data_IF_179219149425
#
_entry.id   IF_179219149425
#
_cell.length_a   1.000
_cell.length_b   1.000
_cell.length_c   1.000
_cell.angle_alpha   90.00
_cell.angle_beta   90.00
_cell.angle_gamma   90.00
#
_symmetry.space_group_name_H-M   'P 1'
#
loop_
_entity.id
_entity.type
_entity.pdbx_description
1 polymer ?
#
# COMPACT_ATOMS: atom_id res chain seq x y z
N UNK A 1 -41.91 -51.30 -58.14
CA UNK A 1 -41.41 -50.84 -57.25
C UNK A 1 -40.47 -50.00 -57.34
N UNK A 2 -41.01 -48.46 -57.42
CA UNK A 2 -40.23 -47.04 -58.06
C UNK A 2 -38.59 -47.23 -57.15
N UNK A 3 -37.71 -46.90 -57.27
CA UNK A 3 -36.69 -46.71 -56.99
C UNK A 3 -36.71 -44.91 -56.71
N UNK A 4 -37.21 -44.61 -56.08
CA UNK A 4 -36.97 -42.43 -54.83
C UNK A 4 -35.59 -42.47 -55.36
N UNK A 5 -35.00 -42.04 -56.71
CA UNK A 5 -33.42 -41.62 -56.12
C UNK A 5 -33.77 -40.28 -55.06
N UNK A 6 -32.70 -40.56 -54.03
CA UNK A 6 -32.57 -39.81 -52.97
C UNK A 6 -31.83 -39.01 -53.89
N UNK A 7 -31.71 -37.07 -53.64
CA UNK A 7 -30.36 -36.53 -53.95
C UNK A 7 -29.28 -37.09 -53.12
N UNK A 8 -27.87 -37.29 -53.83
CA UNK A 8 -27.11 -37.56 -53.18
C UNK A 8 -26.43 -36.71 -51.71
N UNK A 9 -26.45 -36.91 -50.61
CA UNK A 9 -26.37 -36.20 -49.56
C UNK A 9 -24.74 -35.96 -49.55
N UNK A 10 -24.48 -34.70 -49.78
CA UNK A 10 -22.70 -34.66 -50.16
C UNK A 10 -22.06 -34.25 -48.57
N UNK A 11 -21.24 -34.85 -48.13
CA UNK A 11 -20.65 -34.46 -46.84
C UNK A 11 -19.28 -33.97 -47.30
N UNK A 12 -19.06 -32.37 -47.13
CA UNK A 12 -18.05 -31.13 -46.72
C UNK A 12 -17.69 -31.53 -45.62
N UNK A 13 -16.05 -32.28 -45.66
CA UNK A 13 -14.87 -31.97 -44.75
C UNK A 13 -13.53 -31.43 -45.13
N UNK A 14 -13.82 -29.94 -44.63
CA UNK A 14 -12.80 -29.40 -44.85
C UNK A 14 -11.60 -28.72 -43.87
N UNK A 15 -10.73 -29.28 -43.54
CA UNK A 15 -10.03 -29.10 -41.96
C UNK A 15 -8.33 -29.19 -42.26
N UNK A 16 -7.82 -28.64 -41.67
CA UNK A 16 -6.46 -28.89 -40.97
C UNK A 16 -6.56 -29.49 -39.42
N UNK A 17 -5.47 -30.45 -39.28
CA UNK A 17 -5.56 -31.05 -37.94
C UNK A 17 -6.20 -30.34 -36.92
N UNK A 18 -6.95 -31.03 -36.26
CA UNK A 18 -7.36 -30.67 -34.66
C UNK A 18 -6.69 -30.73 -34.10
N UNK A 19 -5.48 -31.59 -33.35
CA UNK A 19 -4.79 -31.10 -32.70
C UNK A 19 -3.53 -30.16 -32.83
N UNK A 20 -3.11 -29.61 -34.04
CA UNK A 20 -2.70 -28.70 -34.07
C UNK A 20 -3.62 -26.94 -33.69
N UNK A 21 -4.97 -27.01 -34.12
CA UNK A 21 -5.83 -25.79 -33.83
C UNK A 21 -5.68 -25.87 -32.11
N UNK A 22 -6.03 -27.01 -31.48
CA UNK A 22 -5.97 -26.84 -30.22
C UNK A 22 -4.90 -27.00 -29.51
N UNK A 23 -3.71 -26.80 -30.09
CA UNK A 23 -2.60 -26.80 -29.44
C UNK A 23 -1.89 -25.12 -29.98
N UNK A 24 -2.64 -24.41 -30.83
CA UNK A 24 -2.49 -23.54 -31.09
C UNK A 24 -3.18 -22.19 -30.05
N UNK A 25 -4.78 -22.57 -30.16
CA UNK A 25 -5.35 -21.45 -29.00
C UNK A 25 -4.79 -22.08 -27.75
N UNK A 26 -4.41 -23.05 -26.88
CA UNK A 26 -3.84 -23.56 -26.13
C UNK A 26 -2.81 -22.59 -25.63
N UNK A 27 -1.25 -22.75 -26.67
CA UNK A 27 -0.05 -21.90 -27.01
C UNK A 27 -0.80 -20.10 -26.93
N UNK A 28 -1.78 -19.70 -27.57
CA UNK A 28 -2.27 -18.16 -27.68
C UNK A 28 -2.44 -18.11 -26.58
N UNK A 29 -3.20 -18.86 -25.70
CA UNK A 29 -3.66 -18.85 -23.96
C UNK A 29 -2.72 -18.85 -23.39
N UNK A 30 -1.77 -19.45 -22.79
CA UNK A 30 -0.66 -19.28 -22.78
C UNK A 30 0.26 -18.38 -22.70
N UNK A 31 0.48 -17.34 -23.86
CA UNK A 31 1.30 -16.55 -24.46
C UNK A 31 0.66 -15.26 -23.70
N UNK A 32 -0.61 -15.15 -23.37
CA UNK A 32 -1.41 -14.35 -22.56
C UNK A 32 -1.34 -14.21 -21.09
N UNK A 33 -1.48 -15.53 -21.02
CA UNK A 33 -1.64 -15.81 -19.81
C UNK A 33 -0.67 -15.67 -18.97
N UNK A 34 1.09 -16.12 -19.59
CA UNK A 34 2.13 -16.43 -18.99
C UNK A 34 2.36 -14.51 -18.00
N UNK A 35 2.50 -13.81 -19.62
CA UNK A 35 2.65 -12.25 -18.93
C UNK A 35 2.10 -11.57 -17.79
N UNK A 36 0.48 -11.80 -17.79
CA UNK A 36 -0.21 -11.39 -16.96
C UNK A 36 0.05 -11.97 -15.58
N UNK A 37 -0.08 -13.08 -15.38
CA UNK A 37 0.74 -13.84 -13.83
C UNK A 37 2.48 -12.98 -13.52
N UNK A 38 3.01 -13.41 -14.41
CA UNK A 38 4.29 -12.57 -14.52
C UNK A 38 4.24 -11.09 -13.90
N UNK A 39 3.30 -10.18 -14.27
CA UNK A 39 2.82 -8.56 -14.24
C UNK A 39 2.17 -8.76 -12.89
N UNK A 40 1.44 -9.54 -12.25
CA UNK A 40 0.64 -9.26 -11.38
C UNK A 40 1.16 -9.63 -10.25
N UNK A 41 2.09 -10.63 -10.31
CA UNK A 41 3.04 -10.85 -9.11
C UNK A 41 4.36 -9.36 -9.63
N UNK A 42 4.29 -9.07 -10.29
CA UNK A 42 5.54 -7.91 -10.24
C UNK A 42 4.65 -6.73 -9.51
N UNK A 43 3.92 -6.49 -9.71
CA UNK A 43 2.71 -5.26 -8.69
C UNK A 43 2.58 -5.70 -7.64
N UNK A 44 2.45 -7.20 -7.04
CA UNK A 44 1.91 -7.84 -5.97
C UNK A 44 3.09 -7.38 -5.13
N UNK A 45 4.54 -8.07 -5.52
CA UNK A 45 5.69 -7.25 -4.52
C UNK A 45 6.01 -6.28 -4.38
N UNK A 46 6.17 -5.21 -5.90
CA UNK A 46 6.44 -3.95 -6.25
C UNK A 46 5.71 -3.04 -4.90
N UNK A 47 4.30 -3.39 -5.01
CA UNK A 47 3.30 -2.69 -3.42
C UNK A 47 3.44 -3.47 -2.24
N UNK A 48 4.19 -4.39 -2.17
CA UNK A 48 4.78 -5.19 -0.46
C UNK A 48 5.73 -4.25 -0.27
N UNK A 49 6.85 -4.05 -1.30
CA UNK A 49 7.77 -3.04 -1.20
C UNK A 49 7.86 -1.98 0.21
N UNK A 50 6.61 -1.20 -0.78
CA UNK A 50 6.61 0.07 -0.72
C UNK A 50 5.48 0.36 0.80
N UNK A 51 4.81 -0.79 0.76
CA UNK A 51 3.72 -1.02 2.05
C UNK A 51 4.60 -1.32 3.24
N UNK A 52 5.60 -2.19 3.46
CA UNK A 52 7.01 -2.86 3.98
C UNK A 52 7.03 -1.42 4.76
N UNK A 53 7.86 -0.64 3.72
CA UNK A 53 8.76 0.36 4.21
C UNK A 53 7.95 1.41 4.98
N UNK A 54 7.05 1.69 4.13
CA UNK A 54 5.79 2.81 4.90
C UNK A 54 5.17 2.55 6.70
N UNK A 55 5.09 1.14 6.75
CA UNK A 55 4.41 0.61 7.85
C UNK A 55 5.76 0.33 8.86
N UNK A 56 6.74 -0.16 8.39
CA UNK A 56 7.64 -0.30 9.59
C UNK A 56 8.94 0.57 9.66
N UNK A 57 9.01 1.52 8.21
CA UNK A 57 9.85 2.82 9.03
C UNK A 57 9.44 4.01 8.93
N UNK A 58 8.89 4.91 7.94
CA UNK A 58 8.93 5.84 7.56
C UNK A 58 7.68 6.58 8.97
N UNK A 59 6.63 5.72 8.92
CA UNK A 59 5.50 5.94 9.47
C UNK A 59 5.64 5.71 11.36
N UNK A 60 6.23 4.91 11.83
CA UNK A 60 7.08 4.16 13.12
C UNK A 60 7.99 5.98 13.53
N UNK A 61 8.95 6.56 12.47
CA UNK A 61 9.75 7.07 12.25
C UNK A 61 9.18 8.61 12.84
N UNK A 62 8.27 8.71 11.79
CA UNK A 62 7.13 10.29 12.37
C UNK A 62 6.61 10.37 13.52
N UNK A 63 5.71 9.05 14.48
CA UNK A 63 5.33 9.00 15.24
C UNK A 63 6.29 8.97 16.65
N UNK A 64 7.57 8.35 16.35
CA UNK A 64 8.06 8.94 17.51
C UNK A 64 8.79 10.15 17.75
N UNK A 65 9.42 10.75 16.44
CA UNK A 65 9.63 11.99 16.47
C UNK A 65 8.84 13.02 16.59
N UNK A 66 7.50 12.81 16.77
CA UNK A 66 6.73 13.42 17.26
C UNK A 66 6.53 13.32 18.82
N UNK A 67 6.17 11.98 19.25
CA UNK A 67 6.94 11.92 21.15
C UNK A 67 7.92 12.17 21.29
N UNK A 68 9.08 12.43 20.57
CA UNK A 68 10.06 13.44 21.12
C UNK A 68 9.83 14.94 20.96
N UNK A 69 8.97 15.03 20.52
CA UNK A 69 8.61 16.63 20.91
C UNK A 69 7.66 16.83 22.25
N UNK A 70 6.87 15.97 22.12
CA UNK A 70 5.86 15.26 23.11
C UNK A 70 6.75 15.60 25.04
N UNK A 71 7.57 14.95 24.95
CA UNK A 71 8.72 14.47 26.28
C UNK A 71 9.76 15.79 25.87
N UNK A 72 10.21 16.42 24.95
CA UNK A 72 10.43 17.61 24.95
C UNK A 72 9.85 18.59 25.87
N UNK A 73 8.25 18.89 25.36
CA UNK A 73 7.44 19.79 26.22
C UNK A 73 7.27 19.54 27.57
N UNK A 74 6.73 18.05 28.04
CA UNK A 74 6.69 17.77 29.21
C UNK A 74 7.69 18.17 30.06
N UNK A 75 9.49 17.75 29.51
CA UNK A 75 10.45 18.08 29.96
C UNK A 75 10.48 19.52 30.95
N UNK A 76 10.10 20.40 29.31
CA UNK A 76 10.13 21.95 30.16
C UNK A 76 8.76 22.46 31.30
N UNK A 77 7.85 21.87 30.91
CA UNK A 77 6.72 21.74 31.67
C UNK A 77 7.09 21.18 33.25
N UNK A 78 7.67 20.13 33.27
CA UNK A 78 8.31 19.38 34.81
C UNK A 78 9.41 20.92 35.53
N UNK A 79 10.55 20.53 34.63
CA UNK A 79 11.42 22.10 34.68
C UNK A 79 10.54 23.13 35.20
N UNK A 80 9.49 23.60 34.52
CA UNK A 80 8.82 24.69 34.68
C UNK A 80 8.33 24.72 36.64
N UNK A 81 7.58 23.51 36.51
CA UNK A 81 6.88 23.85 38.17
C UNK A 81 8.05 23.47 38.80
N UNK A 82 9.05 22.86 38.82
CA UNK A 82 10.15 22.13 39.71
C UNK A 82 10.93 23.72 40.14
N UNK A 83 10.77 25.05 38.89
CA UNK A 83 11.20 25.91 39.74
C UNK A 83 10.40 26.95 40.66
N UNK A 84 9.19 26.71 40.08
CA UNK A 84 8.04 27.32 40.98
C UNK A 84 7.96 26.86 42.51
N UNK A 85 8.06 25.31 42.55
CA UNK A 85 7.38 24.71 43.54
C UNK A 85 8.75 23.73 44.41
N UNK A 86 9.95 23.74 44.17
CA UNK A 86 10.93 23.47 44.11
C UNK A 86 10.50 21.46 44.79
N UNK A 87 9.34 21.14 43.92
CA UNK A 87 9.04 19.57 44.38
C UNK A 87 10.63 18.86 43.51
N UNK A 88 10.63 17.68 44.23
CA UNK A 88 11.37 16.43 43.63
C UNK A 88 10.82 15.77 42.68
N UNK A 89 9.40 15.50 42.91
CA UNK A 89 8.65 14.24 42.14
C UNK A 89 8.54 15.12 40.71
N UNK A 90 8.98 16.87 40.52
CA UNK A 90 8.39 17.72 38.86
C UNK A 90 10.13 17.17 38.75
N UNK A 91 11.71 17.83 39.39
CA UNK A 91 13.05 17.11 38.87
C UNK A 91 12.70 15.36 38.32
N UNK A 92 12.03 14.66 39.18
CA UNK A 92 12.12 13.21 38.46
C UNK A 92 11.66 13.30 37.16
N UNK A 93 10.41 13.77 37.69
CA UNK A 93 9.62 13.59 35.91
C UNK A 93 10.34 14.13 34.65
N UNK A 94 10.77 15.19 34.81
CA UNK A 94 11.78 15.74 34.18
C UNK A 94 12.72 15.10 33.32
N UNK A 95 13.36 13.99 34.43
CA UNK A 95 14.67 13.57 34.11
C UNK A 95 14.24 12.55 33.46
N UNK A 96 12.91 11.61 33.79
CA UNK A 96 11.82 10.45 33.09
C UNK A 96 12.11 10.80 31.72
N UNK A 97 11.15 12.24 31.35
CA UNK A 97 11.19 12.69 30.26
C UNK A 97 11.89 12.52 29.13
N UNK A 98 13.17 13.10 29.87
CA UNK A 98 14.33 13.21 29.07
C UNK A 98 15.15 11.71 28.62
N UNK A 99 14.94 11.20 29.50
CA UNK A 99 15.55 9.80 29.37
C UNK A 99 14.47 8.89 28.52
N UNK A 100 13.10 9.20 28.41
CA UNK A 100 12.22 8.46 27.17
C UNK A 100 12.37 9.07 26.32
N UNK A 101 12.87 10.52 26.17
CA UNK A 101 13.23 11.02 24.61
C UNK A 101 14.63 10.61 24.35
N UNK A 102 15.51 10.08 25.03
CA UNK A 102 16.66 9.61 24.33
C UNK A 102 16.64 8.00 24.01
N UNK A 103 16.04 7.58 24.64
CA UNK A 103 15.12 5.96 24.24
C UNK A 103 14.63 5.88 22.67
N UNK A 104 13.37 7.11 22.60
CA UNK A 104 12.63 7.23 21.14
C UNK A 104 13.94 7.48 20.04
N UNK A 105 14.92 8.52 20.83
CA UNK A 105 15.71 8.82 19.49
C UNK A 105 16.82 7.44 19.53
N UNK A 106 17.09 6.75 19.78
CA UNK A 106 17.82 5.50 20.17
C UNK A 106 16.94 4.09 18.35
N UNK A 107 15.73 4.10 19.27
CA UNK A 107 15.00 3.70 18.11
C UNK A 107 14.70 4.26 16.79
N UNK A 108 14.46 5.68 16.78
CA UNK A 108 14.80 5.99 15.54
C UNK A 108 16.04 6.10 14.92
N UNK A 109 16.91 5.67 15.15
CA UNK A 109 18.16 5.87 15.00
C UNK A 109 18.68 4.60 13.95
N UNK A 110 18.23 3.61 15.03
CA UNK A 110 18.27 2.25 14.38
C UNK A 110 16.98 1.78 12.93
N UNK A 111 15.85 2.36 12.97
CA UNK A 111 14.93 2.08 12.09
C UNK A 111 15.62 2.82 10.85
N UNK A 112 15.73 4.55 11.02
CA UNK A 112 16.07 4.82 9.75
C UNK A 112 18.01 5.58 9.95
N UNK A 113 18.39 4.99 9.48
CA UNK A 113 19.91 5.25 9.74
C UNK A 113 20.45 6.65 9.10
N UNK A 114 19.50 6.94 8.03
CA UNK A 114 19.79 8.33 7.26
C UNK A 114 19.73 9.66 8.27
N UNK A 115 19.00 9.48 8.90
CA UNK A 115 18.13 10.20 10.11
C UNK A 115 19.61 10.96 11.15
N UNK A 116 20.57 9.57 11.42
CA UNK A 116 21.26 9.98 12.18
C UNK A 116 21.83 11.47 12.30
N UNK A 117 22.43 11.72 11.75
CA UNK A 117 22.90 13.33 12.19
C UNK A 117 21.70 14.29 12.19
N UNK A 118 20.94 14.40 12.39
CA UNK A 118 19.81 15.14 13.16
C UNK A 118 19.26 14.41 14.23
N UNK A 119 19.08 12.91 14.74
CA UNK A 119 19.37 12.40 15.67
C UNK A 119 20.06 12.78 16.53
N UNK A 120 21.42 12.71 16.19
CA UNK A 120 22.45 13.15 16.89
C UNK A 120 22.84 14.76 17.33
N UNK A 121 22.08 15.41 16.25
CA UNK A 121 21.82 16.98 16.97
C UNK A 121 20.61 16.84 18.15
N UNK A 122 19.47 16.28 17.96
CA UNK A 122 18.39 16.54 18.74
C UNK A 122 19.14 15.36 20.40
N UNK A 123 19.85 14.37 20.34
CA UNK A 123 20.49 14.00 21.34
C UNK A 123 21.27 15.34 21.92
N UNK A 124 21.99 15.48 21.07
CA UNK A 124 23.26 16.68 21.75
C UNK A 124 22.55 17.66 22.29
N UNK A 125 21.67 18.73 21.93
CA UNK A 125 21.22 19.63 22.62
C UNK A 125 19.99 18.58 23.69
N UNK A 126 19.45 18.03 24.11
CA UNK A 126 18.76 17.29 24.98
C UNK A 126 20.06 17.15 25.74
N UNK A 127 20.99 16.47 25.48
CA UNK A 127 22.13 16.45 26.91
C UNK A 127 22.77 17.47 27.30
N UNK A 128 22.66 18.87 26.51
CA UNK A 128 23.24 20.15 26.80
C UNK A 128 22.25 20.35 27.82
N UNK A 129 20.79 20.69 27.34
CA UNK A 129 20.00 20.43 28.42
C UNK A 129 19.42 20.28 29.69
N UNK A 130 19.85 18.89 29.71
CA UNK A 130 20.18 18.36 31.26
C UNK A 130 21.27 18.55 31.74
N UNK A 131 22.34 18.96 31.04
CA UNK A 131 23.44 19.33 31.92
C UNK A 131 23.52 20.71 32.38
N UNK A 132 22.75 21.82 31.85
CA UNK A 132 22.21 23.07 32.58
C UNK A 132 20.86 22.88 33.37
N UNK A 133 20.20 21.94 33.09
CA UNK A 133 19.57 22.19 34.43
C UNK A 133 19.74 21.17 35.46
N UNK A 134 20.52 20.39 35.52
CA UNK A 134 21.35 20.01 37.07
C UNK A 134 22.28 20.83 37.36
N UNK A 135 22.66 21.89 36.36
CA UNK A 135 23.74 23.47 37.38
C UNK A 135 22.55 24.01 37.74
N UNK A 136 21.71 23.94 37.18
CA UNK A 136 20.75 24.90 37.99
C UNK A 136 20.01 24.21 39.20
N UNK A 137 20.16 23.09 39.26
CA UNK A 137 19.83 22.55 40.56
C UNK A 137 20.75 22.35 42.00
N UNK A 138 21.95 21.97 41.49
CA UNK A 138 23.68 22.22 42.21
C UNK A 138 22.98 23.33 43.08
N UNK A 139 23.16 24.65 42.00
CA UNK A 139 23.32 25.91 42.25
C UNK A 139 21.82 26.70 42.93
N UNK A 140 21.09 25.86 43.17
CA UNK A 140 20.17 26.11 43.91
C UNK A 140 19.79 25.35 45.45
N UNK A 141 20.73 24.79 46.05
CA UNK A 141 20.54 23.56 47.03
C UNK A 141 20.21 24.27 47.83
N UNK A 142 19.23 23.37 48.82
CA UNK A 142 18.57 23.47 50.06
C UNK A 142 17.90 24.33 50.64
N UNK A 143 16.90 25.25 49.65
CA UNK A 143 15.93 26.25 49.77
C UNK A 143 14.94 24.68 49.70
N UNK A 144 14.14 24.30 50.80
CA UNK A 144 13.25 23.68 51.11
C UNK A 144 11.84 23.93 51.00
N UNK A 145 11.56 25.14 50.50
CA UNK A 145 9.88 25.74 49.65
C UNK A 145 10.93 27.01 49.25
N UNK A 146 9.86 27.43 48.48
CA UNK A 146 9.55 28.95 47.01
C UNK A 146 9.39 29.50 48.21
N UNK A 147 9.84 30.82 48.11
CA UNK A 147 9.56 31.75 48.89
C UNK A 147 8.77 32.26 48.58
N UNK A 148 7.56 32.49 49.89
CA UNK A 148 6.15 32.72 49.43
C UNK A 148 5.73 33.99 48.65
N UNK A 149 6.84 34.92 48.72
CA UNK A 149 6.94 35.94 47.58
C UNK A 149 7.05 36.10 46.81
N UNK A 150 7.84 34.51 46.26
CA UNK A 150 8.09 34.43 44.92
C UNK A 150 7.11 33.67 44.03
N UNK A 151 6.08 32.85 44.72
CA UNK A 151 4.81 32.49 44.17
C UNK A 151 3.82 33.50 43.67
N UNK A 152 3.72 34.38 45.07
CA UNK A 152 3.28 35.74 45.17
C UNK A 152 2.84 36.39 43.45
N UNK A 153 4.29 36.98 43.39
CA UNK A 153 4.53 37.55 42.34
C UNK A 153 4.24 36.90 41.13
N UNK A 154 4.98 35.83 40.65
CA UNK A 154 4.49 35.15 39.43
C UNK A 154 2.95 34.56 39.54
N UNK A 155 2.14 34.59 40.43
CA UNK A 155 0.81 34.27 40.55
C UNK A 155 0.06 35.70 39.95
N UNK A 156 0.85 37.07 40.55
CA UNK A 156 0.36 38.39 40.29
C UNK A 156 0.12 38.71 38.69
N UNK A 157 1.53 38.50 38.70
CA UNK A 157 2.23 38.83 37.17
C UNK A 157 1.19 37.97 36.12
N UNK A 158 1.28 36.54 36.39
CA UNK A 158 0.67 35.72 35.39
C UNK A 158 -1.46 36.07 35.22
N UNK A 159 -1.79 36.43 36.89
CA UNK A 159 -3.00 36.90 36.47
C UNK A 159 -3.78 37.97 35.93
N UNK A 160 -2.52 39.27 35.86
CA UNK A 160 -3.01 40.18 35.11
C UNK A 160 -2.60 40.22 34.26
N UNK A 161 -2.14 38.77 33.43
CA UNK A 161 -1.98 38.88 31.70
C UNK A 161 -2.89 38.45 31.35
N UNK A 162 -3.07 36.88 32.62
CA UNK A 162 -4.51 36.73 32.06
C UNK A 162 -5.87 37.53 32.09
N UNK A 163 -6.12 38.84 32.89
CA UNK A 163 -7.43 38.98 32.74
C UNK A 163 -7.34 40.35 31.76
N UNK A 164 -6.02 40.79 31.25
CA UNK A 164 -5.66 41.64 30.04
C UNK A 164 -6.05 40.67 28.65
N UNK A 165 -6.05 39.35 28.83
CA UNK A 165 -6.54 39.01 27.48
C UNK A 165 -8.13 38.65 27.51
N UNK A 166 -8.34 38.62 28.68
CA UNK A 166 -10.26 38.30 28.98
C UNK A 166 -10.56 39.79 28.69
N UNK A 167 -10.09 41.14 28.78
CA UNK A 167 -10.69 41.71 28.52
C UNK A 167 -10.60 42.39 26.74
N UNK A 168 -10.14 41.23 26.56
CA UNK A 168 -9.88 41.48 24.63
C UNK A 168 -10.64 40.10 24.18
N UNK A 169 -10.81 39.28 24.92
CA UNK A 169 -11.20 37.95 24.25
C UNK A 169 -12.86 37.70 23.78
N UNK A 170 -13.58 39.04 24.07
CA UNK A 170 -15.27 39.20 24.07
C UNK A 170 -14.91 40.19 22.46
N UNK A 171 -13.73 40.10 22.01
CA UNK A 171 -14.11 40.72 20.35
C UNK A 171 -13.32 40.27 19.65
N UNK A 172 -12.92 39.25 19.97
CA UNK A 172 -11.55 38.11 19.27
C UNK A 172 -12.57 36.73 18.37
N UNK A 173 -11.73 36.41 17.20
CA UNK A 173 -12.34 35.15 16.70
C UNK A 173 -11.14 33.84 18.22
N UNK A 174 -12.52 32.87 17.73
CA UNK A 174 -12.12 31.32 18.43
C UNK A 174 -10.55 30.98 18.41
N UNK A 175 -10.00 30.94 16.80
CA UNK A 175 -9.11 30.94 16.82
C UNK A 175 -8.11 31.45 17.03
N UNK A 176 -8.22 32.47 16.76
CA UNK A 176 -6.67 33.90 17.60
C UNK A 176 -6.42 34.22 18.87
N UNK A 177 -7.56 33.81 19.63
CA UNK A 177 -7.91 33.17 21.15
C UNK A 177 -7.11 32.35 21.49
N UNK A 178 -7.11 31.23 20.70
CA UNK A 178 -6.03 30.07 20.73
C UNK A 178 -4.65 30.20 20.53
N UNK A 179 -4.37 30.97 19.71
CA UNK A 179 -3.24 31.30 19.34
C UNK A 179 -2.25 32.29 20.39
N UNK A 180 -3.27 33.34 21.21
CA UNK A 180 -3.09 34.34 21.94
C UNK A 180 -2.63 33.89 23.26
N UNK A 181 -3.97 32.81 23.43
CA UNK A 181 -3.41 31.56 24.70
C UNK A 181 -2.02 30.95 24.48
N UNK A 182 -1.45 30.93 23.49
CA UNK A 182 -0.03 29.75 23.03
C UNK A 182 0.62 31.02 23.58
N UNK A 183 0.62 31.86 22.88
CA UNK A 183 1.39 33.25 22.92
C UNK A 183 1.54 33.59 24.69
N UNK A 184 0.61 33.65 25.30
CA UNK A 184 0.68 33.90 26.98
C UNK A 184 1.34 32.78 27.95
N UNK A 185 1.09 31.59 27.15
CA UNK A 185 2.04 30.68 28.06
C UNK A 185 3.31 31.09 27.50
N UNK A 186 3.72 31.32 26.56
CA UNK A 186 5.13 31.83 26.60
C UNK A 186 6.14 33.33 27.71
N UNK A 187 4.42 33.67 28.20
CA UNK A 187 4.79 34.62 28.94
C UNK A 187 5.08 34.53 30.31
N UNK A 188 4.35 33.19 31.09
CA UNK A 188 4.83 32.78 31.96
C UNK A 188 5.98 32.10 32.51
N UNK A 189 6.51 31.70 30.91
CA UNK A 189 8.18 31.16 31.03
C UNK A 189 8.85 32.50 31.55
N UNK A 190 8.55 33.43 30.72
CA UNK A 190 9.16 34.66 30.63
C UNK A 190 9.24 35.16 32.13
N UNK A 191 7.92 35.17 32.91
CA UNK A 191 8.35 35.41 34.18
C UNK A 191 8.66 34.94 35.46
N UNK A 192 8.82 33.25 35.40
CA UNK A 192 9.20 32.41 36.07
C UNK A 192 10.84 32.75 35.82
N UNK A 193 11.42 32.87 34.66
CA UNK A 193 13.05 33.15 34.56
C UNK A 193 13.51 34.40 34.95
N UNK A 194 12.69 35.53 34.76
CA UNK A 194 12.93 36.98 35.13
C UNK A 194 13.14 36.58 37.06
N UNK A 195 12.02 36.01 37.17
CA UNK A 195 12.03 35.96 39.01
C UNK A 195 12.88 35.44 39.53
N UNK A 196 13.72 33.72 38.76
CA UNK A 196 14.94 33.29 38.98
C UNK A 196 16.29 34.56 38.86
N UNK A 197 16.47 34.71 37.90
CA UNK A 197 17.42 35.73 37.30
C UNK A 197 17.30 37.29 38.46
N UNK A 198 16.59 37.53 38.58
CA UNK A 198 16.35 38.71 40.04
C UNK A 198 16.93 38.26 41.40
N UNK A 199 16.64 37.05 41.57
CA UNK A 199 17.68 36.34 42.86
C UNK A 199 18.59 35.97 42.61
N UNK A 200 19.04 35.40 41.44
CA UNK A 200 20.70 34.96 41.22
C UNK A 200 20.68 35.27 40.04
N UNK A 201 21.68 36.70 39.55
CA UNK A 201 22.25 36.58 38.00
C UNK A 201 22.84 35.74 37.15
N UNK A 202 23.53 35.15 37.93
CA UNK A 202 23.85 33.64 37.43
C UNK A 202 23.13 33.11 36.44
N UNK A 203 21.95 32.83 36.91
CA UNK A 203 21.11 32.16 36.05
C UNK A 203 20.42 32.62 35.02
N UNK A 204 20.16 33.75 34.92
CA UNK A 204 20.31 33.95 33.40
C UNK A 204 20.81 33.19 32.44
N UNK A 205 21.62 33.02 32.39
CA UNK A 205 22.49 31.91 30.83
C UNK A 205 21.99 30.79 31.40
N UNK A 206 21.73 29.99 32.17
CA UNK A 206 21.01 28.92 32.55
C UNK A 206 19.74 28.82 31.71
N UNK A 207 19.23 29.88 32.18
CA UNK A 207 17.30 29.82 31.51
C UNK A 207 17.38 29.95 30.06
N UNK A 208 18.49 30.61 29.88
CA UNK A 208 18.62 30.94 28.48
C UNK A 208 19.31 29.56 27.37
N UNK A 209 20.10 29.22 27.92
CA UNK A 209 20.47 27.81 27.34
C UNK A 209 19.55 26.43 27.41
N UNK A 210 18.60 26.83 28.80
CA UNK A 210 17.74 25.86 28.67
C UNK A 210 16.75 25.67 27.72
N UNK A 211 16.26 27.35 27.37
CA UNK A 211 15.38 27.75 26.76
C UNK A 211 15.61 27.41 25.25
N UNK A 212 16.86 27.85 25.01
CA UNK A 212 17.36 27.73 23.65
C UNK A 212 17.76 26.29 22.98
N UNK A 213 18.03 25.07 24.07
CA UNK A 213 18.78 24.00 23.48
C UNK A 213 16.90 22.91 23.75
N UNK A 214 16.17 23.57 24.36
CA UNK A 214 14.59 23.15 24.28
C UNK A 214 14.07 23.44 23.05
N UNK A 215 14.57 24.60 22.40
CA UNK A 215 13.14 25.03 21.28
C UNK A 215 13.74 24.41 19.80
N UNK A 216 15.77 24.23 20.15
CA UNK A 216 16.21 23.41 19.43
C UNK A 216 15.54 22.09 19.12
N UNK A 217 15.58 21.20 20.35
CA UNK A 217 15.00 19.68 19.63
C UNK A 217 14.00 19.75 19.19
N UNK A 218 13.02 20.80 20.00
CA UNK A 218 11.53 20.44 19.46
C UNK A 218 11.40 20.95 17.85
N UNK A 219 12.44 21.86 17.49
CA UNK A 219 12.47 22.41 15.70
C UNK A 219 12.59 21.27 14.87
N UNK A 220 13.79 20.59 15.66
CA UNK A 220 14.98 19.68 14.99
C UNK A 220 13.77 18.39 14.95
N UNK A 221 13.11 17.79 16.09
CA UNK A 221 12.04 16.95 15.90
C UNK A 221 10.71 17.20 15.01
N UNK A 222 10.46 18.34 15.04
CA UNK A 222 9.41 18.52 14.17
C UNK A 222 9.77 19.18 12.97
N UNK A 223 11.11 19.05 12.49
CA UNK A 223 12.00 18.60 11.26
C UNK A 223 11.51 17.30 10.90
N UNK A 224 12.36 16.46 11.68
CA UNK A 224 12.49 15.22 11.57
C UNK A 224 10.49 14.80 11.35
N UNK A 225 9.92 15.15 11.74
CA UNK A 225 8.70 14.75 11.78
C UNK A 225 8.29 14.93 10.45
N UNK A 226 8.06 16.21 9.90
CA UNK A 226 7.50 16.47 8.47
C UNK A 226 8.38 15.96 7.62
N UNK A 227 9.97 15.34 7.54
CA UNK A 227 10.44 14.95 6.64
C UNK A 227 9.72 13.35 6.55
N UNK A 228 9.60 12.90 7.51
CA UNK A 228 9.02 11.40 7.89
C UNK A 228 8.27 11.37 7.13
N UNK A 229 7.11 12.51 7.04
CA UNK A 229 5.57 12.49 6.71
C UNK A 229 5.44 12.90 5.27
N UNK A 230 6.69 13.30 4.60
CA UNK A 230 7.04 13.80 3.56
C UNK A 230 7.47 12.09 2.76
N UNK A 231 7.99 11.63 2.79
CA UNK A 231 8.37 10.25 2.85
C UNK A 231 7.08 9.29 2.80
N UNK A 232 6.67 9.41 3.59
CA UNK A 232 4.77 8.32 3.78
C UNK A 232 4.22 8.96 2.43
N UNK A 233 3.92 10.26 2.77
CA UNK A 233 3.36 10.97 1.36
C UNK A 233 3.53 10.41 0.13
N UNK A 234 4.96 10.80 -0.11
CA UNK A 234 5.51 10.33 -1.29
C UNK A 234 5.33 8.84 -1.97
N UNK A 235 5.52 7.98 -0.60
CA UNK A 235 5.15 6.70 -1.05
C UNK A 235 3.93 6.09 -1.14
N UNK A 236 2.94 6.70 -0.63
CA UNK A 236 1.62 6.52 -0.69
C UNK A 236 1.29 7.17 -2.07
N UNK A 237 2.13 8.18 -2.69
CA UNK A 237 1.46 8.56 -4.25
C UNK A 237 1.90 7.69 -5.15
N UNK A 238 3.46 7.48 -5.10
CA UNK A 238 3.90 6.08 -5.62
C UNK A 238 2.86 4.92 -5.46
N UNK A 239 2.27 4.06 -4.68
CA UNK A 239 1.49 2.98 -4.28
C UNK A 239 0.81 3.49 -5.43
N UNK A 240 -0.24 4.54 -5.26
CA UNK A 240 -1.57 4.93 -6.13
C UNK A 240 -1.21 4.76 -7.31
N UNK A 241 -0.04 5.03 -7.69
CA UNK A 241 0.51 5.47 -9.43
C UNK A 241 1.04 4.09 -9.72
N UNK A 242 1.21 3.13 -9.23
CA UNK A 242 1.28 1.94 -9.17
C UNK A 242 -0.32 0.72 -9.47
N UNK A 243 -1.02 1.26 -8.68
CA UNK A 243 -2.23 0.63 -8.44
C UNK A 243 -3.01 1.04 -9.88
N UNK A 244 -3.07 2.38 -10.25
CA UNK A 244 -3.92 2.61 -11.35
C UNK A 244 -3.46 1.94 -12.20
N UNK A 245 -1.74 1.84 -12.92
CA UNK A 245 -1.28 1.10 -13.89
C UNK A 245 -1.69 -0.26 -13.64
N UNK A 246 -2.04 -0.80 -12.58
CA UNK A 246 -2.23 -2.02 -12.06
C UNK A 246 -3.94 -2.34 -12.81
N UNK A 247 -4.74 -1.59 -12.33
CA UNK A 247 -5.96 -1.54 -12.86
C UNK A 247 -6.07 -1.37 -14.51
N UNK A 248 -5.64 -0.05 -15.18
CA UNK A 248 -5.30 -0.33 -16.32
C UNK A 248 -4.85 -1.43 -17.47
N UNK A 249 -3.50 -1.94 -16.70
CA UNK A 249 -3.60 -3.39 -17.33
C UNK A 249 -4.65 -4.50 -17.03
N UNK A 250 -5.19 -4.65 -15.41
CA UNK A 250 -5.86 -6.26 -15.85
C UNK A 250 -6.93 -6.07 -16.53
N UNK A 251 -7.71 -4.40 -16.61
CA UNK A 251 -8.92 -4.58 -17.74
C UNK A 251 -8.57 -4.31 -18.71
N UNK A 252 -7.50 -4.34 -19.47
CA UNK A 252 -7.05 -4.50 -20.72
C UNK A 252 -6.90 -6.27 -20.91
N UNK A 253 -5.99 -6.84 -20.01
CA UNK A 253 -6.19 -8.31 -20.12
C UNK A 253 -7.39 -8.75 -20.07
N UNK A 254 -8.45 -8.58 -18.76
CA UNK A 254 -9.35 -9.08 -18.94
C UNK A 254 -10.24 -8.67 -20.57
N UNK A 255 -10.20 -7.61 -20.92
CA UNK A 255 -10.84 -7.56 -22.46
C UNK A 255 -10.91 -7.96 -23.33
N UNK A 256 -9.10 -8.30 -23.13
CA UNK A 256 -8.97 -9.37 -23.86
C UNK A 256 -9.08 -10.84 -23.96
N UNK A 257 -9.15 -10.85 -22.66
CA UNK A 257 -9.02 -12.69 -22.33
C UNK A 257 -11.12 -13.01 -22.83
N UNK A 258 -12.43 -11.54 -22.67
CA UNK A 258 -13.29 -12.30 -22.83
C UNK A 258 -12.99 -11.87 -24.63
N UNK A 259 -12.65 -11.15 -24.95
CA UNK A 259 -13.04 -11.12 -26.95
C UNK A 259 -12.51 -12.40 -27.23
N UNK A 260 -10.79 -13.10 -26.53
CA UNK A 260 -10.45 -14.35 -26.90
C UNK A 260 -11.73 -15.77 -26.78
N UNK A 261 -12.76 -15.55 -25.26
CA UNK A 261 -13.22 -16.99 -24.79
C UNK A 261 -14.23 -16.53 -26.06
N UNK A 262 -15.23 -15.45 -26.21
CA UNK A 262 -16.10 -14.83 -27.33
C UNK A 262 -15.32 -15.78 -28.50
N UNK A 263 -14.05 -15.65 -29.27
CA UNK A 263 -13.53 -15.46 -30.41
C UNK A 263 -13.42 -17.70 -30.95
N UNK A 264 -13.11 -17.88 -29.68
CA UNK A 264 -12.94 -19.45 -29.06
C UNK A 264 -14.61 -20.15 -29.38
N UNK A 265 -15.27 -19.26 -28.55
CA UNK A 265 -16.76 -19.91 -28.36
C UNK A 265 -17.44 -19.69 -29.91
N UNK A 266 -17.39 -19.25 -30.70
CA UNK A 266 -17.84 -18.74 -32.21
C UNK A 266 -17.05 -19.71 -33.02
N UNK A 267 -15.46 -19.35 -32.60
CA UNK A 267 -15.00 -20.81 -34.19
C UNK A 267 -14.70 -22.15 -34.05
N UNK A 268 -14.75 -22.17 -32.60
CA UNK A 268 -14.33 -24.09 -32.46
C UNK A 268 -15.60 -24.68 -33.14
N UNK A 269 -17.23 -24.41 -32.27
CA UNK A 269 -18.17 -25.20 -32.94
C UNK A 269 -18.73 -25.55 -34.28
N UNK A 270 -18.13 -23.91 -35.05
CA UNK A 270 -18.36 -23.89 -36.67
C UNK A 270 -17.34 -24.95 -37.28
N UNK A 271 -16.00 -25.21 -36.64
CA UNK A 271 -14.74 -25.93 -37.33
C UNK A 271 -14.97 -27.61 -36.94
N UNK A 272 -15.39 -27.32 -35.94
CA UNK A 272 -15.06 -28.85 -35.22
C UNK A 272 -16.04 -29.90 -35.01
N UNK A 273 -17.56 -29.08 -34.20
CA UNK A 273 -18.55 -29.69 -34.01
C UNK A 273 -19.06 -30.28 -35.11
N UNK A 274 -19.85 -29.21 -36.20
CA UNK A 274 -20.42 -29.11 -37.29
C UNK A 274 -19.82 -30.21 -38.40
N UNK A 275 -18.39 -30.17 -38.77
CA UNK A 275 -17.95 -31.24 -39.11
C UNK A 275 -18.30 -32.88 -38.62
N UNK A 276 -18.28 -32.88 -37.51
CA UNK A 276 -18.36 -34.35 -36.87
C UNK A 276 -19.75 -34.54 -36.74
N UNK A 277 -20.85 -34.04 -36.48
CA UNK A 277 -22.35 -33.88 -36.30
C UNK A 277 -22.61 -34.38 -38.11
N UNK A 278 -22.09 -33.93 -39.42
CA UNK A 278 -22.51 -34.22 -40.14
C UNK A 278 -21.67 -35.93 -40.70
N UNK A 279 -20.73 -35.70 -40.38
CA UNK A 279 -20.21 -37.38 -40.35
C UNK A 279 -21.13 -38.13 -39.48
N UNK A 280 -21.45 -38.28 -38.78
CA UNK A 280 -22.34 -39.12 -37.60
C UNK A 280 -23.70 -39.52 -38.70
N UNK A 281 -24.09 -38.18 -39.35
CA UNK A 281 -25.28 -38.20 -39.80
C UNK A 281 -25.21 -39.20 -41.35
N UNK A 282 -24.13 -38.85 -41.67
CA UNK A 282 -23.46 -40.05 -42.73
C UNK A 282 -23.61 -41.30 -42.34
N UNK A 283 -22.67 -41.88 -41.16
CA UNK A 283 -22.64 -43.10 -41.12
C UNK A 283 -24.10 -43.69 -40.91
N UNK A 284 -24.88 -42.86 -40.02
CA UNK A 284 -26.08 -43.19 -39.51
C UNK A 284 -27.64 -43.32 -40.97
N UNK A 285 -26.93 -42.90 -42.16
CA UNK A 285 -27.67 -43.30 -43.32
C UNK A 285 -27.16 -44.26 -44.03
N UNK A 286 -25.55 -44.71 -43.76
CA UNK A 286 -24.95 -45.90 -44.43
C UNK A 286 -25.82 -47.22 -43.74
N UNK A 287 -25.84 -46.86 -42.19
CA UNK A 287 -26.12 -48.14 -41.27
C UNK A 287 -27.94 -48.17 -41.96
N UNK A 288 -28.67 -47.63 -42.12
CA UNK A 288 -30.23 -47.81 -42.43
C UNK A 288 -29.85 -48.16 -44.11
N UNK A 289 -29.23 -48.06 -44.61
CA UNK A 289 -28.95 -49.19 -45.89
C UNK A 289 -28.72 -47.89 -46.93
N UNK A 290 -28.94 -46.86 -47.02
CA UNK A 290 -28.70 -45.95 -48.19
C UNK A 290 -27.02 -45.54 -48.21
N UNK A 291 -26.55 -46.15 -48.94
CA UNK A 291 -25.37 -46.16 -49.59
C UNK A 291 -25.02 -44.94 -50.73
N UNK A 292 -25.60 -44.20 -51.26
CA UNK A 292 -25.43 -43.50 -51.97
C UNK A 292 -25.08 -41.76 -51.74
N UNK A 293 -23.89 -41.93 -50.67
CA UNK A 293 -23.70 -41.09 -49.78
C UNK A 293 -22.31 -40.29 -50.50
N UNK A 294 -22.35 -39.18 -51.06
CA UNK A 294 -20.82 -39.04 -51.44
C UNK A 294 -20.12 -38.15 -50.77
N UNK A 295 -18.78 -38.33 -50.22
CA UNK A 295 -17.92 -37.69 -49.29
C UNK A 295 -16.91 -36.80 -50.52
N UNK A 296 -17.58 -35.42 -50.12
CA UNK A 296 -16.20 -34.27 -50.80
C UNK A 296 -15.80 -34.23 -49.69
N UNK A 297 -14.31 -34.91 -49.30
CA UNK A 297 -13.03 -34.59 -48.68
C UNK A 297 -11.95 -33.55 -49.30
N UNK A 298 -12.03 -32.75 -48.36
CA UNK A 298 -10.81 -31.83 -49.05
C UNK A 298 -10.16 -31.30 -47.70
N UNK A 299 -8.48 -31.20 -47.92
CA UNK A 299 -7.42 -30.94 -46.50
C UNK A 299 -6.76 -32.04 -46.17
N UNK A 300 -6.36 -31.92 -44.96
CA UNK A 300 -5.03 -32.82 -43.99
C UNK A 300 -5.29 -32.98 -42.96
N UNK A 301 -6.68 -32.70 -42.47
CA UNK A 301 -7.44 -32.85 -40.83
C UNK A 301 -7.53 -34.32 -40.82
N UNK A 302 -7.64 -34.76 -38.98
CA UNK A 302 -7.93 -35.66 -38.63
C UNK A 302 -9.40 -35.62 -38.58
N UNK A 303 -10.06 -35.33 -38.87
CA UNK A 303 -11.73 -35.53 -39.11
C UNK A 303 -11.58 -35.55 -41.05
N UNK A 304 -11.15 -34.85 -41.81
CA UNK A 304 -10.77 -35.30 -43.01
C UNK A 304 -10.09 -37.19 -43.24
N UNK A 305 -8.79 -37.59 -42.37
CA UNK A 305 -8.76 -39.04 -42.06
C UNK A 305 -10.10 -39.93 -41.64
N UNK A 306 -10.70 -39.54 -40.78
CA UNK A 306 -11.90 -39.94 -40.27
C UNK A 306 -12.71 -40.09 -41.52
N UNK A 307 -13.22 -38.82 -42.29
CA UNK A 307 -14.31 -39.71 -42.89
C UNK A 307 -13.62 -39.97 -44.52
N UNK A 308 -12.24 -40.61 -44.73
CA UNK A 308 -11.71 -41.07 -45.45
C UNK A 308 -11.63 -42.78 -45.09
N UNK A 309 -11.47 -43.11 -44.21
CA UNK A 309 -11.77 -44.22 -43.74
C UNK A 309 -13.30 -45.05 -42.90
N UNK A 310 -14.01 -43.84 -42.65
CA UNK A 310 -15.45 -44.34 -43.07
C UNK A 310 -15.52 -44.38 -44.50
N UNK A 311 -15.42 -43.86 -45.54
CA UNK A 311 -15.69 -43.83 -47.37
C UNK A 311 -15.27 -45.47 -47.08
N UNK A 312 -13.99 -45.77 -47.11
CA UNK A 312 -13.15 -46.81 -47.41
C UNK A 312 -14.28 -48.10 -47.01
N UNK A 313 -15.04 -47.87 -45.74
CA UNK A 313 -15.68 -49.30 -45.15
C UNK A 313 -17.34 -49.18 -45.22
N UNK A 314 -17.51 -47.69 -45.78
CA UNK A 314 -18.62 -47.99 -46.68
C UNK A 314 -18.23 -48.69 -47.89
N UNK A 315 -17.72 -48.37 -48.30
CA UNK A 315 -17.68 -48.53 -50.11
C UNK A 315 -17.22 -50.48 -50.21
N UNK A 316 -16.43 -50.51 -49.25
CA UNK A 316 -16.41 -52.37 -48.84
C UNK A 316 -17.48 -53.08 -48.49
N UNK A 317 -18.18 -52.61 -47.35
CA UNK A 317 -19.98 -52.83 -47.57
C UNK A 317 -20.46 -52.85 -48.85
N UNK A 318 -20.73 -52.08 -49.74
CA UNK A 318 -21.52 -52.07 -50.63
C UNK A 318 -21.31 -52.90 -51.70
N UNK A 319 -19.91 -53.37 -51.56
CA UNK A 319 -19.19 -54.29 -52.58
C UNK A 319 -19.37 -55.74 -52.20
N UNK A 320 -19.44 -55.98 -50.81
CA UNK A 320 -20.15 -57.53 -50.19
C UNK A 320 -20.99 -57.78 -50.37
N UNK A 321 -22.34 -56.69 -50.69
CA UNK A 321 -23.88 -56.75 -50.14
C UNK A 321 -23.98 -57.06 -51.77
N UNK A 322 -23.26 -56.20 -52.76
CA UNK A 322 -23.69 -56.55 -54.29
C UNK A 322 -22.98 -57.62 -54.27
N UNK A 323 -21.94 -58.27 -54.03
CA UNK A 323 -21.46 -60.24 -53.99
C UNK A 323 -22.11 -60.76 -53.24
N UNK A 324 -23.41 -60.45 -52.28
CA UNK A 324 -24.40 -61.09 -51.47
C UNK A 324 -25.70 -61.65 -52.46
N UNK A 325 -25.78 -60.14 -53.17
CA UNK A 325 -26.85 -59.99 -53.83
C UNK A 325 -26.75 -61.14 -55.06
N UNK A 326 -25.69 -60.80 -55.90
CA UNK A 326 -24.97 -61.80 -56.87
C UNK A 326 -24.79 -63.45 -57.08
N UNK A 327 -24.33 -63.51 -55.73
CA UNK A 327 -24.67 -65.03 -55.47
C UNK A 327 -25.94 -65.61 -54.94
N UNK A 328 -27.01 -65.03 -54.84
CA UNK A 328 -28.35 -65.06 -54.48
C UNK A 328 -28.96 -65.14 -55.47
N UNK A 329 -28.91 -65.24 -56.93
CA UNK A 329 -29.57 -65.27 -57.88
C UNK A 329 -29.35 -66.60 -58.00
N UNK A 330 -30.21 -67.64 -58.22
CA UNK A 330 -30.42 -68.70 -59.31
C UNK A 330 -30.13 -69.06 -60.66
#
# INVERSE_FOLDING_TARGET
MAWKAGRPSRVFARGTSLRRRVAYSLAIVRLILVPVIFLAVYYLFAMGWIVDRIVSTDAPVATLAEQVRIEMLDARRTERNYFLLYDQDDLKANRDSLKNLTQILATIRELQPQEKPTVDQIQTQAEFYRRRMQEAVERHGEAREPPVDYLRNVIRAYTKDLDNLLKHASRERPARLVEELHTRLGSLDAQVSATLVAQDPAFRQITEDLRTSSDSVEQLATQLENRSWDRVNRDHARARGLIRRAEWVLSIVSGLAILLSIWVSFVLPRQVVKPLVDLKSAVDQAAGGDYAIEFDVEGQGEVVQLANSVRNLIAHVREKEHDIHHSAKP
#
